data_IF_154060723623
#
_entry.id   IF_154060723623
#
_cell.length_a   1.000
_cell.length_b   1.000
_cell.length_c   1.000
_cell.angle_alpha   90.00
_cell.angle_beta   90.00
_cell.angle_gamma   90.00
#
_symmetry.space_group_name_H-M   'P 1'
#
loop_
_entity.id
_entity.type
_entity.pdbx_description
1 polymer ?
#
# COMPACT_ATOMS: atom_id res chain seq x y z
N UNK A 1 2.43 23.83 -8.65
CA UNK A 1 2.40 22.57 -8.46
C UNK A 1 3.52 22.18 -7.51
N UNK A 2 3.13 20.89 -6.30
CA UNK A 2 4.37 20.58 -5.67
C UNK A 2 4.35 19.22 -5.95
N UNK A 3 6.00 19.15 -6.00
CA UNK A 3 6.83 18.26 -6.49
C UNK A 3 6.37 16.68 -5.34
N UNK A 4 6.28 15.39 -5.63
CA UNK A 4 6.56 13.97 -4.55
C UNK A 4 6.89 14.69 -3.26
N UNK A 5 7.21 13.59 -2.65
CA UNK A 5 8.17 13.10 -1.61
C UNK A 5 9.41 12.90 -2.62
N UNK A 6 10.40 12.69 -1.30
CA UNK A 6 11.89 12.24 -2.09
C UNK A 6 11.60 10.86 -2.34
N UNK A 7 12.55 10.48 -3.94
CA UNK A 7 13.14 9.87 -4.51
C UNK A 7 11.42 8.64 -4.43
N UNK A 8 10.54 8.86 -5.42
CA UNK A 8 9.62 8.24 -5.58
C UNK A 8 9.84 6.87 -6.22
N UNK A 9 9.32 6.14 -5.77
CA UNK A 9 9.40 4.17 -6.88
C UNK A 9 7.83 3.78 -6.80
N UNK A 10 7.12 3.36 -6.18
CA UNK A 10 5.51 3.36 -6.31
C UNK A 10 4.66 3.87 -6.72
N UNK A 11 4.14 3.78 -8.06
CA UNK A 11 2.64 4.65 -7.71
C UNK A 11 1.40 3.82 -8.39
N UNK A 12 0.06 3.93 -7.86
CA UNK A 12 -1.06 3.68 -8.06
C UNK A 12 -2.07 4.89 -8.23
N UNK A 13 -3.65 4.24 -9.18
CA UNK A 13 -4.37 5.09 -9.06
C UNK A 13 -5.49 4.70 -7.86
N UNK A 14 -6.26 5.89 -7.40
CA UNK A 14 -7.70 5.21 -6.73
C UNK A 14 -8.95 4.71 -7.96
N UNK A 15 -9.79 4.23 -7.14
CA UNK A 15 -10.80 3.25 -7.63
C UNK A 15 -11.06 4.32 -9.27
N UNK A 16 -11.63 5.84 -8.94
CA UNK A 16 -12.33 6.07 -10.14
C UNK A 16 -10.92 7.06 -11.22
N UNK A 17 -10.00 6.87 -10.90
CA UNK A 17 -8.89 7.42 -11.36
C UNK A 17 -8.71 8.72 -11.00
N UNK A 18 -9.08 9.50 -9.96
CA UNK A 18 -9.35 10.98 -9.74
C UNK A 18 -7.94 11.19 -9.52
N UNK A 19 -7.40 10.30 -8.45
CA UNK A 19 -6.11 10.52 -7.94
C UNK A 19 -5.09 9.51 -8.05
N UNK A 20 -3.82 9.62 -8.04
CA UNK A 20 -2.53 8.89 -8.38
C UNK A 20 -1.89 9.24 -6.83
N UNK A 21 -1.61 8.11 -6.09
CA UNK A 21 -0.93 7.87 -4.89
C UNK A 21 0.72 7.04 -5.47
N UNK A 22 1.70 8.34 -5.29
CA UNK A 22 2.87 7.58 -5.01
C UNK A 22 3.87 7.97 -3.60
N UNK A 23 4.45 6.21 -3.81
CA UNK A 23 5.28 5.73 -2.45
C UNK A 23 7.13 6.41 -2.83
N UNK A 24 6.73 7.74 -1.88
CA UNK A 24 8.15 7.92 -1.60
C UNK A 24 9.42 7.45 -0.57
N UNK A 25 10.18 6.38 -1.38
CA UNK A 25 10.32 5.45 -0.87
C UNK A 25 11.94 6.04 -0.36
N UNK A 26 12.76 7.16 -1.09
CA UNK A 26 13.50 8.03 -0.28
C UNK A 26 14.93 7.36 -1.66
N UNK A 27 14.61 6.78 -2.84
CA UNK A 27 15.30 6.29 -4.06
C UNK A 27 16.71 7.08 -4.38
N UNK A 28 16.49 8.53 -4.20
CA UNK A 28 17.46 9.82 -4.28
C UNK A 28 18.07 10.12 -2.55
N UNK A 29 17.83 9.26 -1.18
CA UNK A 29 18.42 9.78 -0.07
C UNK A 29 18.59 8.29 0.52
N UNK A 30 19.05 7.30 0.48
CA UNK A 30 19.38 6.18 0.77
C UNK A 30 18.00 5.21 1.59
N UNK A 31 17.23 5.38 1.00
CA UNK A 31 15.78 5.03 1.20
C UNK A 31 15.35 5.76 2.37
N UNK A 32 15.77 6.80 2.40
CA UNK A 32 14.89 7.27 4.04
C UNK A 32 13.50 8.34 3.72
N UNK A 33 13.32 8.04 2.43
CA UNK A 33 11.77 8.46 2.51
C UNK A 33 10.59 7.74 3.20
N UNK A 34 9.54 8.13 3.44
CA UNK A 34 8.68 7.55 4.52
C UNK A 34 7.23 8.66 4.28
N UNK A 35 6.80 8.75 3.26
CA UNK A 35 5.63 9.43 3.17
C UNK A 35 4.85 8.40 1.62
N UNK A 36 3.14 8.90 1.38
CA UNK A 36 2.29 8.93 0.41
C UNK A 36 2.55 10.26 0.10
N UNK A 37 2.55 10.19 -1.34
CA UNK A 37 2.13 11.97 -1.95
C UNK A 37 0.64 11.46 -2.81
N UNK A 38 -0.13 12.56 -2.60
CA UNK A 38 -1.43 12.01 -3.35
C UNK A 38 -1.86 13.36 -3.97
N UNK A 39 -1.95 13.09 -5.85
CA UNK A 39 -1.96 13.99 -6.93
C UNK A 39 -3.48 14.35 -7.28
N UNK A 40 -4.28 15.08 -8.15
CA UNK A 40 -5.00 15.10 -8.88
C UNK A 40 -4.66 14.58 -9.92
N UNK A 41 -5.36 13.68 -10.58
CA UNK A 41 -5.11 13.29 -12.05
C UNK A 41 -5.43 14.13 -12.91
N UNK A 42 -6.35 15.00 -13.15
CA UNK A 42 -6.66 15.99 -13.88
C UNK A 42 -5.48 16.96 -14.00
N UNK A 43 -5.66 17.89 -13.33
CA UNK A 43 -4.38 18.83 -13.36
C UNK A 43 -3.06 18.71 -12.47
N UNK A 44 -2.32 17.75 -11.96
CA UNK A 44 -1.28 16.94 -11.48
C UNK A 44 -1.46 17.66 -10.47
N UNK A 45 -2.27 18.14 -9.57
CA UNK A 45 -2.43 19.60 -8.29
C UNK A 45 -2.07 18.38 -7.55
N UNK A 46 -1.21 18.63 -6.38
CA UNK A 46 -0.73 18.17 -4.92
C UNK A 46 -1.99 18.03 -3.83
N UNK A 47 -2.66 17.30 -3.59
CA UNK A 47 -3.64 16.91 -2.80
C UNK A 47 -3.09 16.40 -1.79
N UNK A 48 -2.51 15.61 -1.10
CA UNK A 48 -1.76 15.20 -0.03
C UNK A 48 -0.76 14.46 0.29
N UNK A 49 0.08 14.88 1.79
CA UNK A 49 1.27 14.24 1.58
C UNK A 49 0.84 13.02 3.39
N UNK A 50 0.76 11.81 3.25
CA UNK A 50 0.09 10.58 3.66
C UNK A 50 1.95 10.26 4.56
N UNK A 51 1.63 9.78 6.24
CA UNK A 51 3.16 9.07 6.59
C UNK A 51 2.37 7.94 6.40
N UNK A 52 3.81 6.74 6.04
CA UNK A 52 3.95 5.41 5.57
C UNK A 52 4.67 4.78 5.93
N UNK A 53 5.56 5.22 6.73
CA UNK A 53 7.00 4.49 7.04
C UNK A 53 7.92 4.31 6.59
N UNK A 54 8.84 4.02 6.98
CA UNK A 54 10.19 3.63 6.24
C UNK A 54 10.74 2.91 4.93
N UNK A 55 11.27 3.39 3.90
CA UNK A 55 11.09 2.52 2.75
C UNK A 55 9.71 2.41 2.17
N UNK A 56 9.13 2.97 2.50
CA UNK A 56 7.98 2.75 1.51
C UNK A 56 7.84 2.50 0.01
N UNK A 57 7.90 1.27 -0.53
CA UNK A 57 8.23 0.65 -1.77
C UNK A 57 6.82 0.43 -2.48
N UNK A 58 5.82 -0.53 -2.06
CA UNK A 58 4.77 -0.29 -2.90
C UNK A 58 3.94 0.21 -2.69
N UNK A 59 2.70 0.42 -3.47
CA UNK A 59 1.62 1.28 -3.14
C UNK A 59 0.62 0.64 -3.98
N UNK A 60 -0.67 -0.12 -3.48
CA UNK A 60 -1.75 -0.65 -4.33
C UNK A 60 -3.23 -0.15 -3.55
N UNK A 61 -4.24 -0.35 -4.90
CA UNK A 61 -6.01 0.20 -4.79
C UNK A 61 -5.87 -1.56 -3.85
N UNK A 62 -6.55 -1.70 -3.01
CA UNK A 62 -7.40 -3.03 -2.84
C UNK A 62 -8.85 -3.74 -3.56
N UNK A 63 -9.27 -4.62 -3.86
CA UNK A 63 -10.02 -4.77 -4.57
C UNK A 63 -11.34 -4.20 -4.65
N UNK A 64 -11.44 -3.58 -3.15
CA UNK A 64 -13.08 -3.19 -3.00
C UNK A 64 -12.96 -1.50 -3.22
N UNK A 65 -11.80 -1.02 -3.98
CA UNK A 65 -11.91 0.50 -4.13
C UNK A 65 -11.54 1.19 -3.27
N UNK A 66 -11.75 0.66 -1.79
CA UNK A 66 -11.89 1.31 -0.24
C UNK A 66 -10.47 1.39 0.45
N UNK A 67 -9.85 0.73 0.27
CA UNK A 67 -8.66 0.84 1.10
C UNK A 67 -7.17 1.03 -0.03
N UNK A 68 -6.52 2.03 0.18
CA UNK A 68 -4.93 1.75 -0.02
C UNK A 68 -3.94 1.30 0.64
N UNK A 69 -3.13 0.36 0.31
CA UNK A 69 -1.76 -0.35 1.03
C UNK A 69 -0.66 0.14 0.77
N UNK A 70 0.06 0.73 1.68
CA UNK A 70 1.49 0.59 1.33
C UNK A 70 2.27 -0.06 1.99
N UNK A 71 3.57 -0.60 1.17
CA UNK A 71 4.82 -1.45 2.27
C UNK A 71 5.93 -0.68 2.57
N UNK A 72 5.94 -0.68 3.71
CA UNK A 72 6.68 0.36 4.80
C UNK A 72 8.59 -1.11 4.88
N UNK A 73 8.54 -1.34 4.35
CA UNK A 73 9.80 -2.37 4.55
C UNK A 73 11.20 -1.97 4.89
N UNK A 74 11.55 -1.19 5.32
CA UNK A 74 12.37 -0.43 6.85
C UNK A 74 11.78 -0.83 7.85
N UNK A 75 10.42 -0.89 7.83
CA UNK A 75 9.79 -1.09 9.52
C UNK A 75 9.01 -2.23 9.57
N UNK A 76 9.51 -3.08 8.60
CA UNK A 76 8.45 -4.33 8.35
C UNK A 76 6.97 -4.05 8.91
N UNK A 77 6.22 -3.18 8.14
CA UNK A 77 4.91 -2.54 8.37
C UNK A 77 4.34 -2.52 7.11
N UNK A 78 2.80 -2.22 7.17
CA UNK A 78 1.87 -2.07 5.86
C UNK A 78 0.81 -1.31 6.31
N UNK A 79 0.64 0.57 6.05
CA UNK A 79 0.13 0.88 6.03
C UNK A 79 -1.44 1.11 5.51
N UNK A 80 -2.13 1.23 5.84
CA UNK A 80 -3.91 1.04 5.50
C UNK A 80 -4.44 2.59 5.35
N UNK A 81 -4.45 3.11 4.35
CA UNK A 81 -5.85 3.85 4.33
C UNK A 81 -7.06 3.96 3.87
N UNK A 82 -8.10 4.95 3.85
CA UNK A 82 -9.42 4.97 3.70
C UNK A 82 -8.68 6.02 2.12
N UNK A 83 -9.55 5.59 1.11
CA UNK A 83 -9.28 5.82 0.13
C UNK A 83 -10.08 7.29 -0.18
N UNK A 84 -10.99 7.82 0.51
CA UNK A 84 -12.33 8.54 0.16
C UNK A 84 -11.60 10.20 0.77
N UNK A 85 -11.31 9.29 2.41
CA UNK A 85 -10.56 10.42 3.11
C UNK A 85 -9.33 10.65 3.37
N UNK A 86 -8.24 9.78 2.86
CA UNK A 86 -7.10 9.58 2.91
C UNK A 86 -6.42 9.19 3.99
N UNK A 87 -7.30 8.89 5.34
CA UNK A 87 -7.02 8.34 6.39
C UNK A 87 -6.10 7.51 6.57
N UNK A 88 -5.45 7.20 7.57
CA UNK A 88 -4.67 5.99 7.68
C UNK A 88 -5.65 5.19 8.74
N UNK A 89 -5.86 3.84 8.70
CA UNK A 89 -7.17 2.97 9.10
C UNK A 89 -6.18 2.10 9.77
N UNK A 90 -4.89 1.69 9.24
CA UNK A 90 -4.37 0.53 10.02
C UNK A 90 -2.98 0.91 9.95
N UNK A 91 -2.24 0.01 10.52
CA UNK A 91 -0.91 -0.56 10.16
C UNK A 91 -1.14 -1.68 11.04
N UNK A 92 -0.44 -2.58 9.74
CA UNK A 92 -0.28 -4.38 10.42
C UNK A 92 1.13 -4.40 10.57
N UNK A 93 1.83 -5.06 11.96
CA UNK A 93 2.87 -5.56 11.82
C UNK A 93 3.18 -6.66 10.62
N UNK A 94 4.19 -6.62 9.84
CA UNK A 94 4.58 -7.91 9.66
C UNK A 94 5.26 -9.44 10.82
N UNK A 95 5.07 -10.42 10.97
CA UNK A 95 5.30 -11.21 12.12
C UNK A 95 7.08 -11.29 11.76
N UNK A 96 7.52 -11.26 12.96
CA UNK A 96 8.94 -11.00 13.03
C UNK A 96 9.17 -9.88 12.65
N UNK A 97 8.85 -8.79 12.06
CA UNK A 97 9.50 -7.80 11.64
C UNK A 97 9.83 -8.07 9.90
N UNK A 98 9.01 -8.86 9.24
CA UNK A 98 9.85 -9.73 7.84
C UNK A 98 9.77 -8.75 6.60
N UNK A 99 10.20 -8.37 5.64
CA UNK A 99 10.10 -7.53 4.78
C UNK A 99 8.94 -7.63 3.54
N UNK A 100 8.04 -7.22 3.67
CA UNK A 100 6.60 -6.68 2.99
C UNK A 100 6.88 -6.51 1.36
N UNK A 101 8.47 -6.18 1.32
CA UNK A 101 8.72 -5.37 -0.47
C UNK A 101 7.80 -6.23 -1.52
N UNK A 102 7.49 -7.85 -1.69
CA UNK A 102 6.97 -8.15 -2.92
C UNK A 102 5.88 -8.23 -2.61
N UNK A 103 4.74 -7.94 -2.09
CA UNK A 103 3.12 -7.81 -1.68
C UNK A 103 2.92 -9.27 -2.11
N UNK A 104 3.77 -10.22 -1.69
CA UNK A 104 3.33 -11.74 -1.57
C UNK A 104 2.34 -12.00 -0.70
N UNK A 105 1.37 -12.30 -0.38
CA UNK A 105 0.24 -13.01 0.86
C UNK A 105 -0.52 -13.76 0.59
N UNK A 106 0.29 -14.57 1.27
CA UNK A 106 -0.71 -15.92 1.68
C UNK A 106 -1.16 -16.47 2.73
N UNK A 107 -2.20 -16.75 2.96
CA UNK A 107 -3.01 -17.29 3.65
C UNK A 107 -3.10 -19.03 4.08
N UNK A 108 -2.94 -18.72 5.08
CA UNK A 108 -3.03 -20.61 6.03
C UNK A 108 -4.31 -20.67 6.31
N UNK A 109 -5.12 -21.71 5.72
CA UNK A 109 -6.36 -22.39 6.72
C UNK A 109 -5.73 -22.88 7.53
N UNK A 110 -7.42 -23.55 8.67
CA UNK A 110 -7.37 -23.87 9.77
C UNK A 110 -6.28 -25.30 9.64
N UNK A 111 -5.98 -25.80 8.35
CA UNK A 111 -5.06 -27.34 8.31
C UNK A 111 -3.57 -26.97 7.68
N UNK A 112 -2.73 -25.69 7.67
CA UNK A 112 -1.83 -24.98 7.57
C UNK A 112 -1.53 -25.03 5.80
N UNK A 113 -2.38 -25.45 4.86
CA UNK A 113 -2.04 -25.50 3.81
C UNK A 113 -2.59 -23.64 3.53
N UNK A 114 -1.00 -23.11 2.68
CA UNK A 114 -1.00 -22.04 2.24
C UNK A 114 -1.80 -22.30 1.18
N UNK A 115 -2.72 -20.38 1.03
CA UNK A 115 -3.07 -20.07 -0.45
C UNK A 115 -2.38 -18.64 -0.69
N UNK A 116 -1.94 -18.13 -2.20
CA UNK A 116 -1.44 -16.84 -2.06
C UNK A 116 -3.10 -16.56 -2.09
N UNK A 117 -2.92 -15.63 -1.58
CA UNK A 117 -4.35 -14.48 -1.62
C UNK A 117 -3.86 -13.29 -2.03
N UNK A 118 -2.46 -12.82 -2.74
CA UNK A 118 -1.74 -11.70 -3.10
C UNK A 118 -0.57 -11.92 -3.54
N UNK A 119 -0.37 -11.49 -4.63
CA UNK A 119 1.07 -11.29 -5.29
C UNK A 119 0.99 -10.09 -5.89
N UNK A 120 2.43 -9.97 -6.88
CA UNK A 120 2.59 -9.00 -7.42
C UNK A 120 1.67 -8.11 -8.79
N UNK A 121 0.88 -9.54 -8.81
CA UNK A 121 -0.30 -9.40 -9.89
C UNK A 121 -1.69 -9.23 -9.65
N UNK A 122 -1.84 -8.85 -8.38
CA UNK A 122 -2.96 -8.28 -7.66
C UNK A 122 -3.65 -9.52 -6.65
N UNK A 123 -4.83 -9.58 -6.35
CA UNK A 123 -5.54 -10.09 -5.02
C UNK A 123 -5.87 -11.88 -5.76
N UNK A 124 -5.86 -12.63 -4.94
CA UNK A 124 -6.19 -14.27 -5.47
C UNK A 124 -7.29 -14.20 -4.83
N UNK A 125 -7.89 -15.07 -5.34
CA UNK A 125 -9.33 -16.15 -4.70
C UNK A 125 -10.54 -15.69 -3.27
N UNK A 126 -10.16 -14.01 -3.50
CA UNK A 126 -11.33 -13.58 -2.73
C UNK A 126 -11.27 -12.95 -1.36
N UNK A 127 -9.77 -13.00 -1.05
CA UNK A 127 -9.77 -13.44 0.65
C UNK A 127 -9.10 -11.97 0.98
N UNK A 128 -9.56 -11.80 1.79
CA UNK A 128 -8.55 -10.57 2.72
C UNK A 128 -7.54 -11.30 3.64
N UNK A 129 -6.22 -10.41 2.84
CA UNK A 129 -5.09 -11.24 3.47
C UNK A 129 -4.52 -10.40 4.66
N UNK A 130 -5.23 -9.58 5.85
CA UNK A 130 -5.19 -9.31 6.95
C UNK A 130 -5.63 -10.31 7.90
N UNK A 131 -7.27 -10.26 7.56
CA UNK A 131 -8.15 -10.79 8.18
C UNK A 131 -8.26 -12.57 7.74
N UNK A 132 -7.81 -13.13 6.86
CA UNK A 132 -8.20 -14.91 6.28
C UNK A 132 -9.48 -14.87 5.91
N UNK A 133 -10.65 -13.94 5.81
CA UNK A 133 -11.80 -13.98 5.17
C UNK A 133 -12.15 -13.70 4.08
N UNK A 134 -13.02 -14.31 3.97
CA UNK A 134 -13.53 -13.92 2.04
C UNK A 134 -14.39 -12.46 2.07
N UNK A 135 -13.55 -11.82 0.99
CA UNK A 135 -14.03 -10.59 0.84
C UNK A 135 -15.54 -10.80 0.24
N UNK A 136 -16.78 -10.26 1.14
CA UNK A 136 -17.59 -10.34 1.02
C UNK A 136 -17.93 -8.41 0.72
N UNK A 137 -18.91 -8.55 -0.78
CA UNK A 137 -18.89 -7.46 -1.06
C UNK A 137 -20.42 -6.53 -0.73
#
# INVERSE_FOLDING_TARGET
HRATGIGPYGATFNADQSEIWVADKGEANEFFGRTVTVFDTGDGRHLDTLFSGYVVDHILLAPNGKEIWATANGDGQIFVFDTQTRQQTHVIDMPKWGDPHGLVWVHYNEDGVARVVRDQGGFHGGVNPFTGRSMDY
#
